data_IF_996972942598
#
_entry.id   IF_996972942598
#
_cell.length_a   1.000
_cell.length_b   1.000
_cell.length_c   1.000
_cell.angle_alpha   90.00
_cell.angle_beta   90.00
_cell.angle_gamma   90.00
#
_symmetry.space_group_name_H-M   'P 1'
#
loop_
_entity.id
_entity.type
_entity.pdbx_description
1 polymer ?
#
# COMPACT_ATOMS: atom_id res chain seq x y z
N UNK A 1 -10.82 -28.81 -4.30
CA UNK A 1 -9.28 -28.31 -3.66
C UNK A 1 -8.94 -28.08 -2.45
N UNK A 2 -7.89 -28.29 -2.05
CA UNK A 2 -7.45 -28.70 -0.57
C UNK A 2 -7.95 -27.54 0.15
N UNK A 3 -7.82 -27.57 1.59
CA UNK A 3 -8.28 -26.59 2.91
C UNK A 3 -6.73 -26.22 3.03
N UNK A 4 -5.56 -26.67 2.57
CA UNK A 4 -4.44 -25.80 2.48
C UNK A 4 -4.58 -25.12 1.71
N UNK A 5 -4.94 -25.29 0.32
CA UNK A 5 -4.88 -24.11 -0.96
C UNK A 5 -5.77 -23.38 -0.33
N UNK A 6 -7.41 -22.96 0.18
CA UNK A 6 -7.61 -22.12 0.32
C UNK A 6 -7.38 -20.95 1.24
N UNK A 7 -6.52 -21.66 2.56
CA UNK A 7 -5.77 -20.65 3.80
C UNK A 7 -4.17 -20.56 2.89
N UNK A 8 -3.81 -20.76 2.33
CA UNK A 8 -2.76 -20.35 1.49
C UNK A 8 -2.85 -19.19 0.08
N UNK A 9 -3.64 -19.47 -0.32
CA UNK A 9 -4.57 -18.07 -0.96
C UNK A 9 -5.20 -17.03 -0.63
N UNK A 10 -5.87 -17.06 0.74
CA UNK A 10 -6.06 -16.01 1.53
C UNK A 10 -5.06 -15.12 2.29
N UNK A 11 -4.27 -16.05 2.29
CA UNK A 11 -2.84 -15.56 3.37
C UNK A 11 -1.83 -14.31 1.75
N UNK A 12 -1.79 -15.16 1.12
CA UNK A 12 -1.04 -14.67 -0.29
C UNK A 12 -1.68 -13.37 -0.81
N UNK A 13 -3.13 -13.04 -0.44
CA UNK A 13 -4.29 -12.00 -0.75
C UNK A 13 -3.93 -11.37 -0.17
N UNK A 14 -3.82 -11.39 1.30
CA UNK A 14 -3.58 -10.15 2.37
C UNK A 14 -2.63 -9.68 1.95
N UNK A 15 -1.58 -10.99 2.08
CA UNK A 15 -0.05 -9.45 1.73
C UNK A 15 -0.04 -9.09 0.67
N UNK A 16 -0.70 -9.08 -0.61
CA UNK A 16 -0.93 -8.32 -1.90
C UNK A 16 -1.19 -7.39 -1.37
N UNK A 17 -2.80 -6.68 -0.38
CA UNK A 17 -3.25 -5.98 -0.29
C UNK A 17 -2.04 -4.66 0.65
N UNK A 18 -1.51 -5.26 1.60
CA UNK A 18 -0.05 -4.97 2.41
C UNK A 18 0.81 -4.49 1.20
N UNK A 19 1.56 -5.20 0.11
CA UNK A 19 2.67 -4.58 -1.00
C UNK A 19 2.08 -3.25 -1.83
N UNK A 20 0.60 -3.74 -2.33
CA UNK A 20 0.32 -2.77 -2.72
C UNK A 20 -0.10 -1.57 -2.33
N UNK A 21 -0.42 -1.12 -1.16
CA UNK A 21 -0.30 0.08 0.16
C UNK A 21 0.88 0.64 -0.28
N UNK A 22 2.06 -0.01 0.21
CA UNK A 22 3.25 0.62 -0.17
C UNK A 22 3.83 1.37 -1.21
N UNK A 23 3.51 -0.15 -2.66
CA UNK A 23 3.52 0.46 -3.91
C UNK A 23 2.97 2.03 -4.14
N UNK A 24 1.64 1.90 -3.66
CA UNK A 24 1.02 3.51 -4.05
C UNK A 24 1.49 4.55 -3.22
N UNK A 25 2.24 4.07 -2.21
CA UNK A 25 2.80 5.21 -1.25
C UNK A 25 4.55 5.69 -2.07
N UNK A 26 4.93 4.43 -2.45
CA UNK A 26 6.15 4.97 -3.16
C UNK A 26 5.69 5.91 -4.69
N UNK A 27 5.03 5.30 -5.23
CA UNK A 27 4.42 6.46 -6.54
C UNK A 27 3.85 7.46 -6.47
N UNK A 28 3.42 7.59 -5.17
CA UNK A 28 3.06 9.14 -4.59
C UNK A 28 4.05 10.05 -4.17
N UNK A 29 4.87 9.44 -3.89
CA UNK A 29 6.24 10.13 -3.05
C UNK A 29 7.17 10.51 -4.55
N UNK A 30 6.95 9.19 -5.80
CA UNK A 30 7.88 9.76 -6.85
C UNK A 30 7.48 10.65 -7.52
N UNK A 31 6.02 10.83 -7.85
CA UNK A 31 5.43 11.66 -9.15
C UNK A 31 5.59 13.22 -8.72
N UNK A 32 5.79 13.64 -7.10
CA UNK A 32 6.06 14.72 -6.57
C UNK A 32 7.87 14.71 -6.56
N UNK A 33 8.33 14.21 -6.53
CA UNK A 33 9.73 14.21 -6.51
C UNK A 33 10.85 14.01 -8.32
N UNK A 34 10.20 13.10 -9.01
CA UNK A 34 10.62 13.21 -10.54
C UNK A 34 10.46 14.38 -11.11
N UNK A 35 10.90 15.27 -11.85
CA UNK A 35 10.19 15.82 -12.93
C UNK A 35 9.07 15.65 -13.83
N UNK A 36 8.24 16.38 -13.25
CA UNK A 36 6.97 16.48 -13.91
C UNK A 36 6.70 17.12 -15.39
N UNK A 37 6.75 16.21 -15.95
CA UNK A 37 6.86 16.38 -17.94
C UNK A 37 5.46 17.03 -18.45
N UNK A 38 4.64 16.47 -17.75
CA UNK A 38 2.89 17.41 -18.33
C UNK A 38 2.71 18.63 -18.10
N UNK A 39 2.75 19.31 -18.96
CA UNK A 39 3.09 20.92 -18.79
C UNK A 39 1.60 21.70 -19.21
N UNK A 40 0.44 21.21 -18.54
CA UNK A 40 -0.69 21.68 -18.29
C UNK A 40 -0.68 22.72 -17.09
N UNK A 41 -1.38 23.41 -17.88
CA UNK A 41 -1.10 24.84 -16.54
C UNK A 41 -1.72 24.32 -14.72
N UNK A 42 -2.05 24.72 -14.02
CA UNK A 42 -2.65 23.73 -12.59
C UNK A 42 -2.34 22.56 -12.23
N UNK A 43 -1.48 21.50 -13.24
CA UNK A 43 -1.57 20.56 -12.99
C UNK A 43 -0.22 20.00 -11.66
N UNK A 44 0.74 20.41 -11.81
CA UNK A 44 1.74 20.79 -10.73
C UNK A 44 1.18 20.90 -9.21
N UNK A 45 0.45 21.74 -9.35
CA UNK A 45 -0.59 22.47 -7.98
C UNK A 45 -1.44 21.07 -7.32
N UNK A 46 -1.97 20.92 -8.08
CA UNK A 46 -3.39 19.52 -8.11
C UNK A 46 -2.11 18.52 -7.67
N UNK A 47 -1.41 18.07 -8.31
CA UNK A 47 -0.41 16.97 -8.08
C UNK A 47 0.25 17.01 -6.59
N UNK A 48 0.53 17.88 -6.27
CA UNK A 48 1.27 18.35 -4.98
C UNK A 48 -0.03 18.27 -3.86
N UNK A 49 -1.20 18.60 -4.06
CA UNK A 49 -2.04 19.10 -3.31
C UNK A 49 -2.63 17.62 -2.91
N UNK A 50 -3.06 16.65 -3.91
CA UNK A 50 -3.70 14.89 -3.91
C UNK A 50 -2.10 14.51 -3.53
N UNK A 51 -0.98 14.69 -3.50
CA UNK A 51 0.08 13.74 -2.93
C UNK A 51 0.06 14.24 -1.01
N UNK A 52 -0.32 15.33 -1.24
CA UNK A 52 -0.27 15.79 0.52
C UNK A 52 -1.62 15.39 1.04
N UNK A 53 -2.88 15.50 0.28
CA UNK A 53 -4.18 15.04 0.79
C UNK A 53 -3.71 13.78 1.28
N UNK A 54 -3.38 12.29 0.38
CA UNK A 54 -3.45 11.50 0.81
C UNK A 54 -2.14 10.74 1.08
N UNK A 55 -1.37 11.67 1.50
CA UNK A 55 -0.12 11.77 2.48
C UNK A 55 -0.75 11.92 3.80
N UNK A 56 -1.45 13.08 4.51
CA UNK A 56 -2.08 13.04 5.06
C UNK A 56 -3.02 12.30 5.87
N UNK A 57 -3.98 11.46 4.70
CA UNK A 57 -5.23 10.18 5.23
C UNK A 57 -4.02 8.85 5.69
N UNK A 58 -2.74 8.95 4.70
CA UNK A 58 -2.14 7.60 5.09
C UNK A 58 -1.52 7.58 6.33
N UNK A 59 -1.24 8.84 7.12
CA UNK A 59 -1.03 9.44 8.66
C UNK A 59 -1.91 9.41 9.35
N UNK A 60 -3.09 9.62 9.03
CA UNK A 60 -4.31 9.53 10.24
C UNK A 60 -4.45 8.46 10.18
N UNK A 61 -5.11 7.72 8.93
CA UNK A 61 -5.21 6.29 9.08
C UNK A 61 -4.55 5.30 9.06
N UNK A 62 -3.61 5.44 9.83
CA UNK A 62 -2.06 4.61 10.44
C UNK A 62 -2.67 3.87 11.46
N UNK A 63 -3.45 2.44 11.27
CA UNK A 63 -3.15 1.39 11.93
C UNK A 63 -1.87 0.99 12.33
N UNK A 64 -1.41 0.08 13.07
CA UNK A 64 -0.62 -1.02 13.81
C UNK A 64 -0.94 -1.95 12.53
N UNK A 65 0.36 -1.97 11.42
CA UNK A 65 0.46 -3.70 11.47
C UNK A 65 0.15 -4.89 12.19
N UNK A 66 -1.09 -5.56 11.50
CA UNK A 66 -1.11 -6.54 12.46
C UNK A 66 -0.10 -7.49 12.17
N UNK A 67 0.38 -7.75 12.78
CA UNK A 67 2.03 -8.32 12.98
C UNK A 67 1.22 -9.96 12.57
N UNK A 68 1.65 -10.59 11.08
CA UNK A 68 1.58 -11.99 10.40
C UNK A 68 2.26 -12.60 11.25
N UNK A 69 1.90 -13.30 12.58
CA UNK A 69 2.49 -13.84 13.48
C UNK A 69 2.57 -15.43 12.39
N UNK A 70 3.70 -15.28 11.69
CA UNK A 70 3.89 -16.49 11.28
C UNK A 70 4.21 -17.90 12.01
N UNK A 71 4.94 -17.73 13.30
CA UNK A 71 4.60 -18.14 13.99
C UNK A 71 3.55 -19.46 14.54
N UNK A 72 2.17 -18.72 14.85
CA UNK A 72 0.89 -18.97 14.74
C UNK A 72 0.38 -19.74 14.27
N UNK A 73 1.00 -19.88 12.90
CA UNK A 73 0.67 -21.08 11.49
C UNK A 73 1.20 -21.92 11.09
N UNK A 74 2.65 -21.60 12.06
CA UNK A 74 3.19 -23.09 12.53
C UNK A 74 3.43 -24.17 13.78
N UNK A 75 2.72 -23.41 14.58
CA UNK A 75 2.67 -24.18 15.61
C UNK A 75 1.08 -24.89 15.96
N UNK A 76 0.53 -24.96 14.88
CA UNK A 76 -0.87 -25.92 14.25
C UNK A 76 -0.45 -27.73 13.93
N UNK A 77 0.46 -27.86 14.19
CA UNK A 77 1.13 -29.12 13.51
C UNK A 77 1.35 -29.87 14.68
#
# INVERSE_FOLDING_TARGET
MSVEDRVLHHLLSSARVVVENVIAGVKRCRIVKDVLRLTTEGIADLVMESACGLHNLRVSCRHPFPACDVLSLLGSS
#
